data_IF_602194531208
#
_entry.id   IF_602194531208
#
_cell.length_a   1.000
_cell.length_b   1.000
_cell.length_c   1.000
_cell.angle_alpha   90.00
_cell.angle_beta   90.00
_cell.angle_gamma   90.00
#
_symmetry.space_group_name_H-M   'P 1'
#
loop_
_entity.id
_entity.type
_entity.pdbx_description
1 polymer ?
#
# COMPACT_ATOMS: atom_id res chain seq x y z
N UNK A 1 -30.08 -8.88 -6.32
CA UNK A 1 -28.77 -9.47 -5.78
C UNK A 1 -28.68 -10.66 -6.22
N UNK A 2 -27.69 -11.27 -6.57
CA UNK A 2 -27.52 -13.17 -6.89
C UNK A 2 -26.58 -13.22 -5.41
N UNK A 3 -26.89 -14.46 -5.24
CA UNK A 3 -25.76 -15.11 -4.31
C UNK A 3 -24.60 -15.32 -4.70
N UNK A 4 -23.51 -15.41 -3.70
CA UNK A 4 -22.29 -15.68 -4.02
C UNK A 4 -22.22 -16.82 -4.59
N UNK A 5 -22.87 -17.78 -4.04
CA UNK A 5 -23.09 -19.26 -4.42
C UNK A 5 -23.46 -19.59 -5.84
N UNK A 6 -24.43 -18.44 -6.56
CA UNK A 6 -24.58 -18.58 -7.51
C UNK A 6 -23.56 -17.96 -9.07
N UNK A 7 -23.07 -17.14 -8.69
CA UNK A 7 -21.33 -16.62 -9.45
C UNK A 7 -20.55 -17.97 -10.32
N UNK A 8 -20.66 -18.67 -11.21
CA UNK A 8 -20.23 -19.29 -11.75
C UNK A 8 -18.16 -18.89 -11.67
N UNK A 9 -18.36 -17.93 -11.98
CA UNK A 9 -16.75 -17.14 -11.71
C UNK A 9 -15.99 -17.16 -10.63
N UNK A 10 -14.85 -17.27 -10.26
CA UNK A 10 -13.89 -17.13 -9.62
C UNK A 10 -14.09 -15.74 -8.94
N UNK A 11 -14.82 -15.29 -7.88
CA UNK A 11 -14.93 -14.28 -7.05
C UNK A 11 -14.54 -13.85 -6.00
N UNK A 12 -13.20 -13.67 -5.08
CA UNK A 12 -13.07 -13.27 -3.92
C UNK A 12 -13.94 -12.38 -3.44
N UNK A 13 -14.51 -12.70 -1.91
CA UNK A 13 -14.64 -10.57 -1.36
C UNK A 13 -14.32 -11.10 0.01
N UNK A 14 -13.30 -9.70 0.07
CA UNK A 14 -13.16 -9.75 1.60
C UNK A 14 -13.29 -8.45 2.48
N UNK A 15 -13.99 -8.98 3.47
CA UNK A 15 -14.79 -7.60 3.97
C UNK A 15 -13.52 -6.88 5.03
N UNK A 16 -13.88 -5.80 5.59
CA UNK A 16 -13.26 -5.03 6.66
C UNK A 16 -13.16 -5.84 8.14
N UNK A 17 -13.66 -6.71 8.24
CA UNK A 17 -13.95 -7.77 9.16
C UNK A 17 -12.32 -8.65 9.10
N UNK A 18 -11.89 -8.96 7.90
CA UNK A 18 -10.93 -9.60 7.65
C UNK A 18 -9.90 -9.13 6.96
N UNK A 19 -9.99 -7.82 7.10
CA UNK A 19 -8.55 -7.45 6.44
C UNK A 19 -7.88 -7.16 7.60
N UNK A 20 -6.32 -6.93 7.11
CA UNK A 20 -5.20 -7.12 7.53
C UNK A 20 -5.22 -5.98 8.82
N UNK A 21 -4.45 -5.96 9.70
CA UNK A 21 -4.30 -4.96 10.73
C UNK A 21 -3.04 -4.70 10.76
N UNK A 22 -3.03 -3.31 11.40
CA UNK A 22 -1.90 -2.32 11.31
C UNK A 22 -1.46 -1.04 10.78
N UNK A 23 -0.47 -0.22 10.43
CA UNK A 23 -0.35 1.19 10.12
C UNK A 23 -0.42 0.42 8.24
N UNK A 24 -1.89 0.43 7.62
CA UNK A 24 -1.79 0.60 6.38
C UNK A 24 -1.59 1.51 5.39
N UNK A 25 -0.68 2.01 4.83
CA UNK A 25 -0.36 2.74 3.66
C UNK A 25 -1.12 2.98 2.51
N UNK A 26 -1.94 1.57 1.86
CA UNK A 26 -2.63 1.67 1.03
C UNK A 26 -3.68 0.84 0.71
N UNK A 27 -4.83 0.59 0.23
CA UNK A 27 -5.77 -0.44 -0.06
C UNK A 27 -5.36 -2.19 -0.05
N UNK A 28 -4.42 -2.28 -1.28
CA UNK A 28 -4.00 -3.17 -1.41
C UNK A 28 -3.68 -3.96 -0.37
N UNK A 29 -2.98 -3.40 0.58
CA UNK A 29 -2.19 -3.81 2.10
C UNK A 29 -2.92 -4.72 2.68
N UNK A 30 -4.46 -4.23 2.72
CA UNK A 30 -5.36 -4.43 3.54
C UNK A 30 -6.13 -5.86 3.19
N UNK A 31 -5.64 -6.87 1.77
CA UNK A 31 -5.78 -7.92 1.22
C UNK A 31 -4.56 -8.82 0.88
N UNK A 32 -3.11 -8.13 1.46
CA UNK A 32 -2.06 -9.18 0.45
C UNK A 32 -1.93 -10.31 1.99
N UNK A 33 -2.14 -11.30 1.00
CA UNK A 33 -2.02 -12.81 1.57
C UNK A 33 -3.66 -13.34 1.96
N UNK A 34 -4.60 -12.84 1.74
CA UNK A 34 -6.02 -12.98 1.97
C UNK A 34 -6.62 -13.47 0.66
N UNK A 35 -6.32 -13.86 -0.79
CA UNK A 35 -6.98 -13.81 -1.69
C UNK A 35 -5.98 -14.63 -2.58
N UNK A 36 -6.58 -16.11 -2.66
CA UNK A 36 -6.01 -16.78 -3.70
C UNK A 36 -5.51 -16.33 -5.16
N UNK A 37 -4.02 -16.60 -5.64
CA UNK A 37 -4.06 -15.89 -7.08
C UNK A 37 -4.46 -15.07 -7.09
N UNK A 38 -3.69 -14.25 -6.02
CA UNK A 38 -3.57 -11.99 -6.02
C UNK A 38 -2.21 -12.08 -5.34
N UNK A 39 -1.38 -11.69 -6.40
CA UNK A 39 -0.23 -11.31 -5.36
C UNK A 39 0.20 -9.53 -5.14
N UNK A 40 0.84 -9.50 -4.15
CA UNK A 40 0.87 -7.74 -3.97
C UNK A 40 2.41 -7.77 -3.73
N UNK A 41 3.25 -6.87 -4.12
CA UNK A 41 4.62 -6.84 -4.30
C UNK A 41 4.92 -5.50 -3.70
N UNK A 42 5.14 -4.56 -2.35
CA UNK A 42 5.65 -3.49 -2.27
C UNK A 42 6.92 -3.34 -3.52
N UNK A 43 6.94 -2.14 -4.22
CA UNK A 43 8.27 -1.67 -4.59
C UNK A 43 9.24 -1.39 -3.92
N UNK A 44 9.36 -1.10 -3.26
CA UNK A 44 10.53 -0.99 -1.85
C UNK A 44 9.91 -0.61 -0.61
N UNK A 45 10.75 -0.18 0.13
CA UNK A 45 10.90 -0.31 1.86
C UNK A 45 10.13 1.22 2.10
N UNK A 46 10.01 2.14 1.38
CA UNK A 46 9.71 3.71 1.32
C UNK A 46 8.19 3.50 1.43
N UNK A 47 7.67 3.84 2.52
CA UNK A 47 6.21 4.15 2.62
C UNK A 47 4.88 5.11 1.57
N UNK A 48 6.11 5.92 0.02
CA UNK A 48 5.26 6.26 -0.59
C UNK A 48 5.67 5.47 -1.77
N UNK A 49 6.63 4.58 -1.91
CA UNK A 49 6.05 3.48 -3.02
C UNK A 49 5.14 2.60 -3.04
N UNK A 50 5.02 2.82 -4.30
CA UNK A 50 3.65 1.89 -4.70
C UNK A 50 3.78 0.45 -4.91
N UNK A 51 2.60 -0.28 -4.90
CA UNK A 51 2.22 -1.82 -4.64
C UNK A 51 2.15 -2.46 -6.27
N UNK A 52 2.45 -3.31 -6.76
CA UNK A 52 2.42 -4.13 -7.93
C UNK A 52 1.65 -5.55 -7.58
N UNK A 53 0.66 -5.08 -8.36
CA UNK A 53 -0.82 -6.22 -7.72
C UNK A 53 -0.82 -6.99 -9.17
N UNK A 54 -0.92 -8.52 -9.09
CA UNK A 54 -0.78 -9.21 -9.92
C UNK A 54 -2.28 -10.61 -9.86
N UNK A 55 -2.66 -10.38 -10.44
CA UNK A 55 -3.77 -11.62 -10.67
C UNK A 55 -3.55 -12.66 -11.88
N UNK A 56 -3.24 -14.03 -10.89
CA UNK A 56 -3.34 -15.12 -11.77
C UNK A 56 -1.97 -15.01 -12.55
N UNK A 57 -0.70 -13.72 -12.13
CA UNK A 57 -0.01 -13.75 -13.12
C UNK A 57 0.00 -12.43 -13.97
N UNK A 58 0.79 -12.96 -14.74
CA UNK A 58 0.96 -11.86 -16.21
C UNK A 58 0.58 -12.36 -17.52
N UNK A 59 -0.41 -11.51 -18.18
CA UNK A 59 -0.94 -12.05 -19.31
C UNK A 59 -0.49 -11.62 -20.58
N UNK A 60 0.15 -9.95 -20.58
CA UNK A 60 1.33 -9.80 -21.55
C UNK A 60 2.90 -9.45 -21.54
N UNK A 61 3.44 -9.37 -22.12
CA UNK A 61 4.97 -9.02 -22.37
C UNK A 61 4.80 -7.64 -22.80
N UNK A 62 4.20 -7.33 -23.35
CA UNK A 62 3.98 -5.35 -23.73
C UNK A 62 3.25 -4.30 -23.05
N UNK A 63 2.39 -5.00 -22.63
CA UNK A 63 1.25 -4.60 -21.84
C UNK A 63 1.19 -4.30 -20.84
N UNK A 64 0.71 -3.20 -20.04
CA UNK A 64 0.37 -3.45 -18.37
C UNK A 64 -0.14 -4.65 -18.05
N UNK A 65 0.28 -5.48 -17.00
CA UNK A 65 -0.27 -6.64 -16.39
C UNK A 65 -1.29 -6.08 -15.02
N UNK A 66 -1.30 -4.58 -14.99
CA UNK A 66 -1.91 -4.53 -13.51
C UNK A 66 -3.67 -4.64 -13.73
N UNK A 67 -4.43 -4.76 -12.75
CA UNK A 67 -5.92 -5.08 -13.06
C UNK A 67 -6.43 -4.06 -13.10
N UNK A 68 -7.86 -3.90 -13.26
CA UNK A 68 -8.84 -2.55 -13.48
C UNK A 68 -9.35 -2.41 -11.80
N UNK A 69 -8.79 -1.19 -11.81
CA UNK A 69 -9.50 -0.62 -10.15
C UNK A 69 -10.79 -0.14 -10.08
N UNK A 70 -11.54 -0.72 -9.30
CA UNK A 70 -12.99 0.41 -9.82
C UNK A 70 -13.54 0.38 -8.37
N UNK A 71 -13.81 1.61 -7.82
CA UNK A 71 -14.46 2.64 -6.69
C UNK A 71 -15.64 2.94 -6.86
N UNK A 72 -16.38 2.00 -5.88
CA UNK A 72 -17.79 2.63 -5.61
C UNK A 72 -18.43 2.54 -7.20
N UNK A 73 -17.81 1.54 -7.95
CA UNK A 73 -18.56 1.19 -9.32
C UNK A 73 -17.67 2.87 -10.66
N UNK A 74 -17.02 3.26 -10.22
CA UNK A 74 -16.47 4.19 -11.21
C UNK A 74 -15.26 3.18 -11.51
N UNK A 75 -14.66 3.25 -12.70
CA UNK A 75 -13.23 2.69 -12.81
C UNK A 75 -12.38 3.92 -13.21
N UNK A 76 -11.06 3.37 -12.19
CA UNK A 76 -10.09 4.23 -12.27
C UNK A 76 -9.25 3.77 -13.50
N UNK A 77 -8.81 4.74 -14.65
CA UNK A 77 -7.74 4.58 -15.21
C UNK A 77 -6.33 4.49 -14.67
N UNK A 78 -5.43 3.69 -15.00
CA UNK A 78 -4.48 3.08 -14.60
C UNK A 78 -3.40 4.16 -15.32
N UNK A 79 -2.64 5.16 -15.08
CA UNK A 79 -1.92 5.74 -15.45
C UNK A 79 -1.99 7.19 -15.26
N UNK A 80 -3.03 7.22 -14.16
CA UNK A 80 -2.49 9.13 -13.37
C UNK A 80 -2.63 10.26 -14.23
N UNK A 81 -3.96 11.12 -13.29
CA UNK A 81 -3.75 12.99 -13.92
C UNK A 81 -2.29 13.24 -13.96
N UNK A 82 -1.91 13.63 -15.22
CA UNK A 82 -0.93 13.78 -15.67
C UNK A 82 0.51 12.96 -16.11
N UNK A 83 0.58 11.93 -16.47
CA UNK A 83 1.67 11.42 -16.39
C UNK A 83 2.41 10.59 -15.76
N UNK A 84 2.38 10.72 -14.04
CA UNK A 84 3.17 10.58 -13.50
C UNK A 84 2.21 8.83 -12.43
N UNK A 85 3.40 8.06 -12.43
CA UNK A 85 2.88 6.40 -12.23
C UNK A 85 1.63 6.66 -10.57
N UNK A 86 1.85 8.02 -10.03
CA UNK A 86 1.43 7.73 -8.94
C UNK A 86 -0.16 6.66 -8.75
N UNK A 87 0.00 6.20 -8.00
CA UNK A 87 -0.48 4.88 -7.45
C UNK A 87 -2.14 5.61 -6.77
N UNK A 88 -3.45 5.80 -7.66
CA UNK A 88 -4.44 5.95 -7.09
C UNK A 88 -5.18 5.28 -5.38
N UNK A 89 -4.43 3.87 -5.42
CA UNK A 89 -4.83 3.20 -4.38
C UNK A 89 -4.30 4.39 -3.32
N UNK A 90 -3.30 4.79 -3.52
CA UNK A 90 -2.74 5.51 -2.44
C UNK A 90 -3.66 6.81 -1.42
N UNK A 91 -4.19 7.57 -2.85
CA UNK A 91 -5.49 8.46 -2.45
C UNK A 91 -6.28 8.29 -1.58
N UNK A 92 -6.72 6.77 -1.33
CA UNK A 92 -8.12 6.08 -1.04
C UNK A 92 -7.78 5.74 0.80
N UNK A 93 -8.46 6.07 1.76
CA UNK A 93 -8.27 6.11 2.70
C UNK A 93 -8.57 4.24 2.97
N UNK A 94 -7.85 3.61 3.51
CA UNK A 94 -8.21 2.29 3.91
C UNK A 94 -8.67 2.09 4.99
N UNK A 95 -9.37 2.95 6.13
CA UNK A 95 -10.37 2.51 7.27
C UNK A 95 -11.96 3.52 6.67
N UNK A 96 -11.62 4.05 5.59
CA UNK A 96 -13.25 4.01 4.49
C UNK A 96 -13.70 3.01 3.72
N UNK A 97 -12.85 2.01 3.35
CA UNK A 97 -13.31 0.81 2.97
C UNK A 97 -14.41 -0.26 3.47
N UNK A 98 -15.15 -0.67 3.34
CA UNK A 98 -15.97 -1.39 3.51
C UNK A 98 -15.92 -3.01 3.18
N UNK A 99 -15.17 -3.31 1.80
CA UNK A 99 -15.15 -4.54 1.16
C UNK A 99 -14.57 -4.17 0.00
N UNK A 100 -13.87 -5.59 0.03
CA UNK A 100 -12.67 -5.19 -1.66
C UNK A 100 -13.50 -6.62 -2.34
N UNK A 101 -13.85 -6.62 -3.39
CA UNK A 101 -14.30 -7.55 -4.56
C UNK A 101 -13.02 -7.75 -5.85
N UNK A 102 -12.65 -9.68 -5.93
CA UNK A 102 -11.59 -9.97 -6.65
C UNK A 102 -12.38 -10.54 -7.66
N UNK A 103 -12.35 -9.87 -9.17
CA UNK A 103 -12.53 -10.83 -10.03
C UNK A 103 -11.81 -11.22 -10.73
N UNK A 104 -11.30 -12.68 -11.23
CA UNK A 104 -10.49 -13.30 -11.81
C UNK A 104 -10.52 -13.77 -13.15
N UNK A 105 -11.81 -13.96 -12.92
CA UNK A 105 -12.24 -14.32 -14.43
C UNK A 105 -12.67 -14.09 -15.59
N UNK A 106 -12.68 -14.43 -16.79
CA UNK A 106 -13.06 -13.45 -18.32
C UNK A 106 -14.36 -12.74 -18.07
N UNK A 107 -15.11 -14.46 -17.63
CA UNK A 107 -16.82 -14.27 -17.50
C UNK A 107 -17.11 -12.87 -16.51
N UNK A 108 -16.20 -13.05 -15.00
CA UNK A 108 -16.51 -12.10 -14.28
C UNK A 108 -16.76 -10.65 -14.90
N UNK A 109 -15.13 -10.61 -15.36
CA UNK A 109 -14.78 -9.33 -15.73
C UNK A 109 -15.18 -8.76 -16.89
N UNK A 110 -16.29 -9.63 -17.79
CA UNK A 110 -16.80 -9.26 -18.85
C UNK A 110 -17.36 -7.69 -19.48
N UNK A 111 -17.91 -7.55 -17.89
CA UNK A 111 -18.55 -6.00 -18.09
C UNK A 111 -18.02 -4.81 -17.97
N UNK A 112 -16.55 -5.24 -17.88
CA UNK A 112 -15.90 -3.81 -17.55
C UNK A 112 -14.66 -3.68 -19.16
N UNK A 113 -15.05 -5.01 -19.81
CA UNK A 113 -14.86 -4.87 -21.19
C UNK A 113 -13.20 -5.60 -21.64
N UNK A 114 -12.29 -4.69 -22.77
CA UNK A 114 -10.77 -5.00 -22.65
C UNK A 114 -10.18 -4.62 -21.71
N UNK A 115 -10.59 -3.89 -21.20
CA UNK A 115 -9.75 -3.03 -20.06
C UNK A 115 -9.72 -4.02 -18.61
N UNK A 116 -10.04 -5.21 -18.44
CA UNK A 116 -10.15 -5.96 -17.49
C UNK A 116 -9.56 -7.46 -17.81
N UNK A 117 -8.79 -7.17 -18.46
CA UNK A 117 -8.31 -8.43 -18.90
C UNK A 117 -7.41 -9.48 -18.16
N UNK A 118 -6.67 -8.53 -16.95
CA UNK A 118 -5.80 -8.88 -16.37
C UNK A 118 -6.61 -8.89 -14.73
N UNK A 119 -7.66 -9.02 -14.52
CA UNK A 119 -8.94 -8.90 -13.63
C UNK A 119 -9.24 -7.49 -12.94
N UNK A 120 -10.10 -7.80 -12.40
CA UNK A 120 -11.00 -6.36 -11.49
C UNK A 120 -10.97 -6.32 -10.33
N UNK A 121 -10.42 -5.47 -9.36
CA UNK A 121 -10.20 -5.20 -8.03
C UNK A 121 -11.73 -3.90 -8.08
N UNK A 122 -12.87 -4.62 -7.28
CA UNK A 122 -13.87 -3.81 -6.78
C UNK A 122 -13.79 -3.12 -5.69
N UNK A 123 -13.51 -2.20 -5.03
CA UNK A 123 -13.13 -1.79 -3.91
C UNK A 123 -15.06 -0.78 -3.54
N UNK A 124 -15.90 -1.39 -2.42
CA UNK A 124 -16.62 -0.47 -2.22
C UNK A 124 -16.50 -0.12 -0.58
N UNK A 125 -17.28 1.60 -0.77
CA UNK A 125 -16.44 2.48 0.51
C UNK A 125 -17.72 2.48 1.49
N UNK A 126 -17.30 2.16 2.83
CA UNK A 126 -18.85 2.39 3.80
C UNK A 126 -19.48 3.92 3.78
N UNK A 127 -20.47 3.06 3.53
CA UNK A 127 -21.61 4.13 3.33
C UNK A 127 -22.43 4.67 5.24
N UNK A 128 -23.17 5.73 4.75
CA UNK A 128 -23.83 6.26 5.83
C UNK A 128 -24.54 4.96 5.85
N UNK A 129 -25.31 5.14 7.30
CA UNK A 129 -26.51 4.00 8.20
C UNK A 129 -27.64 4.54 8.12
N UNK A 130 -28.56 3.96 8.64
CA UNK A 130 -29.80 4.36 8.99
C UNK A 130 -30.30 4.42 10.53
N UNK A 131 -29.29 3.69 10.83
CA UNK A 131 -29.16 3.60 12.44
C UNK A 131 -28.84 5.05 13.51
N UNK A 132 -28.71 5.16 14.42
CA UNK A 132 -28.76 6.05 15.48
C UNK A 132 -26.91 6.68 15.00
N UNK A 133 -26.53 7.92 15.10
CA UNK A 133 -25.90 8.41 15.12
C UNK A 133 -24.28 8.15 15.63
N UNK A 134 -23.39 7.23 15.14
CA UNK A 134 -22.14 7.06 15.83
C UNK A 134 -21.05 7.41 15.91
N UNK A 135 -20.46 7.62 16.72
CA UNK A 135 -18.74 8.33 16.38
C UNK A 135 -17.82 7.20 16.40
N UNK A 136 -17.10 6.93 15.24
CA UNK A 136 -16.07 6.15 15.56
C UNK A 136 -14.39 6.74 15.37
N UNK A 137 -13.41 6.18 16.30
CA UNK A 137 -12.16 6.86 16.41
C UNK A 137 -11.23 5.74 16.38
N UNK A 138 -10.59 5.56 15.10
CA UNK A 138 -9.35 4.78 15.42
C UNK A 138 -7.75 5.33 15.34
N UNK A 139 -7.18 5.19 15.76
CA UNK A 139 -5.64 5.29 16.02
C UNK A 139 -4.59 4.38 16.52
N UNK A 140 -3.75 4.09 15.05
CA UNK A 140 -2.86 3.05 14.91
C UNK A 140 -1.56 4.04 15.17
N UNK A 141 -0.67 3.68 15.89
CA UNK A 141 1.16 3.70 16.04
C UNK A 141 1.78 2.82 15.53
N UNK A 142 2.81 3.37 14.86
CA UNK A 142 4.12 2.30 14.97
C UNK A 142 5.22 2.57 14.70
N UNK A 143 6.05 1.74 15.26
CA UNK A 143 7.60 2.13 15.11
C UNK A 143 8.32 0.94 14.31
N UNK A 144 8.71 1.34 12.91
CA UNK A 144 9.81 0.77 12.32
C UNK A 144 11.12 0.44 12.31
N UNK A 145 12.20 -0.19 13.03
CA UNK A 145 13.51 -0.69 13.28
C UNK A 145 13.86 -1.60 11.96
N UNK A 146 15.21 -0.79 11.51
CA UNK A 146 16.03 -1.58 11.16
C UNK A 146 16.54 -2.92 11.56
N UNK A 147 15.98 -4.25 10.72
CA UNK A 147 16.37 -5.77 11.27
C UNK A 147 17.90 -5.79 11.23
N UNK A 148 18.06 -5.81 9.90
CA UNK A 148 19.80 -6.53 9.38
C UNK A 148 20.26 -5.09 8.57
N UNK A 149 21.38 -5.36 8.69
CA UNK A 149 22.11 -4.15 7.46
C UNK A 149 23.07 -5.39 6.98
N UNK A 150 23.69 -4.89 5.65
CA UNK A 150 24.64 -5.46 5.33
C UNK A 150 26.04 -5.41 6.08
N UNK A 151 26.81 -6.58 6.31
CA UNK A 151 27.80 -6.21 7.20
C UNK A 151 28.78 -5.89 6.28
N UNK A 152 29.39 -4.29 6.83
CA UNK A 152 29.83 -3.53 5.97
C UNK A 152 31.39 -3.43 7.05
N UNK A 153 32.58 -3.70 5.85
CA UNK A 153 33.76 -3.38 6.88
C UNK A 153 33.77 -2.10 7.83
N UNK A 154 34.37 -2.29 8.77
CA UNK A 154 34.65 -1.07 9.71
C UNK A 154 36.01 -0.19 9.54
N UNK A 155 35.66 0.89 9.80
CA UNK A 155 37.16 2.02 8.70
C UNK A 155 38.72 0.76 9.40
N UNK A 156 38.99 0.75 10.75
CA UNK A 156 39.94 0.07 10.90
C UNK A 156 40.01 -1.50 10.12
N UNK A 157 39.02 -1.99 9.96
CA UNK A 157 39.10 -3.48 9.06
C UNK A 157 39.69 -2.88 7.63
N UNK A 158 38.85 -2.01 7.14
CA UNK A 158 39.31 -1.32 5.64
C UNK A 158 40.76 -0.69 5.91
N UNK A 159 40.66 -0.12 6.54
CA UNK A 159 42.94 0.45 6.78
C UNK A 159 43.41 -0.91 6.53
N UNK A 160 43.00 -1.94 7.41
CA UNK A 160 43.96 -3.29 7.46
C UNK A 160 44.24 -3.81 6.49
N UNK A 161 42.35 -3.92 5.49
CA UNK A 161 42.54 -4.50 4.08
C UNK A 161 43.41 -3.52 3.12
N UNK A 162 43.63 -2.56 3.06
CA UNK A 162 44.24 -1.80 1.97
C UNK A 162 45.94 -1.74 2.45
N UNK A 163 46.18 -1.81 3.63
CA UNK A 163 47.64 -2.22 4.20
C UNK A 163 48.02 -3.55 3.77
N UNK A 164 46.82 -4.54 3.38
CA UNK A 164 47.72 -5.86 3.86
C UNK A 164 48.03 -6.01 1.87
N UNK A 165 46.74 -5.51 1.59
CA UNK A 165 46.74 -5.84 0.02
C UNK A 165 46.17 -5.10 -1.12
N UNK A 166 46.52 -3.71 -0.78
CA UNK A 166 46.38 -2.60 -1.87
C UNK A 166 47.96 -2.24 -1.80
N UNK A 167 47.59 -1.20 -3.37
CA UNK A 167 48.60 -1.09 -4.02
C UNK A 167 49.63 0.23 -3.17
N UNK A 168 50.36 0.90 -3.53
CA UNK A 168 50.94 2.08 -2.96
C UNK A 168 50.27 3.14 -3.20
N UNK A 169 49.82 3.29 -4.13
CA UNK A 169 48.64 4.47 -4.72
C UNK A 169 47.56 4.65 -3.91
N UNK A 170 46.88 3.19 -3.97
CA UNK A 170 45.94 3.21 -2.55
C UNK A 170 45.61 3.65 -0.95
N UNK A 171 47.24 3.00 -0.76
CA UNK A 171 47.34 3.36 0.69
C UNK A 171 47.70 5.10 0.79
N UNK A 172 48.25 5.50 -0.18
CA UNK A 172 48.75 6.97 0.09
C UNK A 172 46.86 7.55 -0.03
N UNK A 173 46.12 7.21 -0.38
CA UNK A 173 44.88 7.57 -0.27
C UNK A 173 43.68 7.33 0.99
N UNK A 174 44.62 6.67 1.81
CA UNK A 174 43.88 6.42 2.67
C UNK A 174 43.70 8.24 3.78
N UNK A 175 42.58 7.90 4.18
CA UNK A 175 41.92 9.21 4.97
C UNK A 175 41.94 8.93 6.47
N UNK A 176 41.43 9.87 7.73
CA UNK A 176 41.42 9.65 8.46
C UNK A 176 39.60 9.78 9.16
N UNK A 177 38.96 9.49 7.86
CA UNK A 177 37.47 9.63 7.92
C UNK A 177 37.08 8.29 8.47
N UNK A 178 36.34 8.56 9.86
CA UNK A 178 36.03 7.35 10.36
C UNK A 178 34.05 7.70 10.30
N UNK A 179 33.17 7.89 9.24
CA UNK A 179 32.17 8.25 9.41
C UNK A 179 31.17 6.85 8.75
N UNK A 180 30.08 6.43 9.96
CA UNK A 180 29.16 5.59 9.73
C UNK A 180 27.84 5.73 8.97
N UNK A 181 28.26 5.82 7.81
CA UNK A 181 27.40 6.10 6.78
C UNK A 181 26.42 5.06 6.98
N UNK A 182 25.87 4.34 7.58
CA UNK A 182 24.93 3.60 7.90
C UNK A 182 23.88 4.24 9.10
N UNK A 183 24.43 4.67 9.72
CA UNK A 183 23.74 5.64 10.90
C UNK A 183 23.31 7.22 10.52
N UNK A 184 24.08 7.58 9.26
CA UNK A 184 23.37 8.89 8.84
C UNK A 184 22.54 8.74 7.67
N UNK A 185 22.27 7.80 6.93
CA UNK A 185 21.23 7.23 6.35
C UNK A 185 20.24 6.87 6.63
N UNK A 186 19.99 6.03 7.87
CA UNK A 186 18.81 5.32 8.60
C UNK A 186 18.61 5.81 9.60
N UNK A 187 17.32 5.63 9.85
CA UNK A 187 16.60 6.24 11.21
C UNK A 187 15.69 5.00 11.60
N UNK A 188 14.92 5.15 12.80
CA UNK A 188 14.01 4.43 13.52
C UNK A 188 13.11 5.02 13.12
N UNK A 189 12.07 4.74 11.86
CA UNK A 189 10.48 5.24 11.37
C UNK A 189 9.64 4.99 12.22
N UNK A 190 9.02 6.37 12.95
CA UNK A 190 7.23 6.36 13.54
C UNK A 190 6.44 6.59 12.25
N UNK A 191 5.71 5.72 12.67
CA UNK A 191 4.27 6.27 11.55
C UNK A 191 2.57 6.20 13.02
N UNK A 192 2.13 7.37 12.14
CA UNK A 192 0.79 7.32 13.20
C UNK A 192 -0.44 7.34 11.96
N UNK A 193 -1.97 6.61 12.13
CA UNK A 193 -2.44 6.54 11.15
C UNK A 193 -4.16 7.04 12.28
N UNK A 194 -4.82 8.25 12.10
CA UNK A 194 -5.30 8.45 13.03
C UNK A 194 -7.19 8.94 12.13
N UNK A 195 -8.35 8.34 12.43
CA UNK A 195 -9.20 8.19 11.81
C UNK A 195 -10.47 8.43 12.52
N UNK A 196 -11.32 9.32 12.56
CA UNK A 196 -12.47 10.40 12.92
C UNK A 196 -13.78 10.16 12.06
N UNK A 197 -14.48 9.25 12.07
CA UNK A 197 -15.83 9.42 11.48
C UNK A 197 -16.96 9.27 12.16
N UNK A 198 -18.14 10.18 11.65
CA UNK A 198 -19.31 9.83 12.22
C UNK A 198 -20.29 9.28 11.17
N UNK A 199 -20.97 8.27 11.66
CA UNK A 199 -22.06 7.50 10.26
C UNK A 199 -23.39 7.25 11.09
N UNK A 200 -24.35 7.65 10.94
CA UNK A 200 -25.67 7.05 11.27
C UNK A 200 -26.71 8.37 10.28
N UNK A 201 -28.26 8.67 10.62
CA UNK A 201 -29.10 9.12 10.08
C UNK A 201 -28.90 10.57 10.55
N UNK A 202 -29.08 11.14 9.89
CA UNK A 202 -29.58 13.20 9.63
C UNK A 202 -31.34 13.18 9.89
N UNK A 203 -32.02 12.72 9.31
CA UNK A 203 -33.00 12.89 9.10
C UNK A 203 -33.71 11.34 8.71
N UNK A 204 -35.00 11.17 8.49
CA UNK A 204 -35.57 10.16 8.44
C UNK A 204 -35.49 9.19 7.58
N UNK A 205 -35.38 9.38 6.30
CA UNK A 205 -34.32 8.66 5.07
C UNK A 205 -33.28 9.71 4.77
N UNK A 206 -32.38 10.17 5.50
CA UNK A 206 -31.08 10.65 5.21
C UNK A 206 -29.95 9.79 6.06
N UNK A 207 -29.57 8.87 5.28
CA UNK A 207 -28.34 8.24 6.02
C UNK A 207 -27.08 9.50 5.46
N UNK A 208 -26.12 9.50 6.69
CA UNK A 208 -24.84 10.07 6.40
C UNK A 208 -23.82 9.57 7.01
N UNK A 209 -22.55 10.16 6.34
CA UNK A 209 -21.10 9.60 6.45
C UNK A 209 -20.71 10.75 6.58
N UNK A 210 -19.55 10.66 7.34
CA UNK A 210 -18.29 11.76 7.49
C UNK A 210 -17.26 11.32 7.81
N UNK A 211 -16.01 11.26 7.20
CA UNK A 211 -14.75 10.72 8.08
C UNK A 211 -13.58 11.87 7.62
N UNK A 212 -12.77 11.87 8.66
CA UNK A 212 -11.58 12.41 8.31
C UNK A 212 -10.57 11.64 9.33
N UNK A 213 -9.17 11.54 8.20
CA UNK A 213 -7.77 10.81 8.28
C UNK A 213 -6.73 11.43 8.13
N UNK A 214 -5.61 11.48 9.38
CA UNK A 214 -4.69 11.85 8.84
C UNK A 214 -3.65 10.81 9.28
N UNK A 215 -2.85 10.40 8.42
CA UNK A 215 -1.58 9.46 7.92
C UNK A 215 -0.25 9.76 7.85
N UNK A 216 0.54 9.96 8.68
CA UNK A 216 1.70 10.49 8.84
C UNK A 216 2.49 8.97 9.15
N UNK A 217 3.86 8.98 8.25
CA UNK A 217 4.63 7.65 8.48
C UNK A 217 6.10 8.32 7.62
N UNK A 218 7.08 7.91 8.85
CA UNK A 218 8.43 8.15 8.20
C UNK A 218 8.75 7.17 7.64
N UNK A 219 10.32 7.31 6.67
CA UNK A 219 10.56 5.83 5.90
C UNK A 219 12.16 5.51 7.14
N UNK A 220 11.99 4.14 6.88
CA UNK A 220 13.56 3.94 7.38
C UNK A 220 14.97 4.64 6.87
N UNK A 221 14.90 5.84 5.56
CA UNK A 221 15.58 6.53 4.91
C UNK A 221 15.29 7.91 5.72
N UNK A 222 16.27 8.83 6.25
CA UNK A 222 15.60 9.86 6.81
C UNK A 222 15.15 10.99 6.07
N UNK A 223 15.45 10.67 4.56
CA UNK A 223 14.43 11.57 3.38
C UNK A 223 12.76 11.33 3.38
N UNK A 224 12.80 9.70 3.41
CA UNK A 224 11.48 9.36 3.49
C UNK A 224 10.22 9.75 4.63
N UNK A 225 9.43 10.28 3.55
CA UNK A 225 7.99 10.93 4.77
C UNK A 225 6.97 10.51 3.71
N UNK A 226 6.05 9.91 4.37
CA UNK A 226 4.79 10.18 3.85
C UNK A 226 3.36 10.72 4.54
N UNK A 227 2.43 11.46 3.88
CA UNK A 227 1.77 12.45 4.67
C UNK A 227 0.36 12.68 4.03
N UNK A 228 -0.86 12.09 4.83
CA UNK A 228 -1.52 11.98 3.96
C UNK A 228 -2.99 12.76 4.61
N UNK A 229 -4.01 13.27 4.09
CA UNK A 229 -4.79 14.18 4.48
C UNK A 229 -6.10 13.42 3.81
N UNK A 230 -7.42 12.97 4.38
CA UNK A 230 -8.27 12.53 4.11
C UNK A 230 -9.71 13.10 4.19
N UNK A 231 -10.90 13.23 3.39
CA UNK A 231 -12.40 13.43 4.25
C UNK A 231 -13.23 13.67 3.04
#
# INVERSE_FOLDING_TARGET
TQRKSDLTGSVSNVSSKDFNSGLISSPEQLINGKVSGVQIMSNSGSPTAGSTIRIRGGASLNASNDPLIVLDGVPLEAGGISGNTGNFLSLINPSDIESMTILKDASSTAIYGSRASNGVIIITTKKGSNDRMKVSLSTTNSIQTRTKLADMLSHDEFVDVINSRGTDAQRALLGTSNTDWNDQIYQNAFGTDNNVSIAGRLAKNFPVRVSIGYYNQSGLLKTDKAERLTG
#
